data_IF_561538461649
#
_entry.id   IF_561538461649
#
_cell.length_a   1.000
_cell.length_b   1.000
_cell.length_c   1.000
_cell.angle_alpha   90.00
_cell.angle_beta   90.00
_cell.angle_gamma   90.00
#
_symmetry.space_group_name_H-M   'P 1'
#
loop_
_entity.id
_entity.type
_entity.pdbx_description
1 polymer ?
#
# COMPACT_ATOMS: atom_id res chain seq x y z
N UNK A 1 -5.41 8.44 10.29
CA UNK A 1 -4.41 7.61 9.92
C UNK A 1 -3.99 8.10 9.03
N UNK A 2 -2.75 8.34 8.28
CA UNK A 2 -2.28 8.62 6.90
C UNK A 2 -2.04 7.26 6.55
N UNK A 3 -1.43 6.49 6.96
CA UNK A 3 -1.13 5.01 6.11
C UNK A 3 -2.22 4.57 5.82
N UNK A 4 -3.53 4.68 6.64
CA UNK A 4 -5.38 4.02 6.76
C UNK A 4 -5.89 5.19 5.53
N UNK A 5 -5.56 6.06 5.38
CA UNK A 5 -5.91 6.71 4.10
C UNK A 5 -5.20 6.13 2.71
N UNK A 6 -4.22 5.98 2.68
CA UNK A 6 -3.28 5.19 1.42
C UNK A 6 -3.79 4.05 1.24
N UNK A 7 -3.95 3.55 2.50
CA UNK A 7 -4.80 1.76 2.22
C UNK A 7 -5.99 1.92 1.59
N UNK A 8 -6.79 3.00 2.27
CA UNK A 8 -8.31 2.54 2.18
C UNK A 8 -8.27 3.56 0.27
N UNK A 9 -7.19 4.09 -0.02
CA UNK A 9 -7.24 5.20 -1.67
C UNK A 9 -6.72 3.51 -2.90
N UNK A 10 -6.00 2.51 -1.65
CA UNK A 10 -5.52 1.53 -2.30
C UNK A 10 -6.50 0.66 -2.73
N UNK A 11 -7.36 0.05 -1.39
CA UNK A 11 -9.18 0.04 -1.95
C UNK A 11 -9.70 -0.39 -2.99
N UNK A 12 -9.84 1.40 -2.93
CA UNK A 12 -10.47 1.80 -4.28
C UNK A 12 -9.84 1.62 -5.36
N UNK A 13 -9.01 1.91 -5.64
CA UNK A 13 -7.97 1.59 -6.79
C UNK A 13 -8.40 -0.10 -7.04
N UNK A 14 -8.41 -1.06 -6.16
CA UNK A 14 -8.83 -2.65 -6.19
C UNK A 14 -9.90 -2.74 -6.57
N UNK A 15 -10.71 -2.00 -6.13
CA UNK A 15 -12.12 -2.05 -6.82
C UNK A 15 -12.73 -1.77 -8.19
N UNK A 16 -11.42 -0.46 -8.89
CA UNK A 16 -11.34 -0.45 -9.87
C UNK A 16 -10.85 -1.25 -11.13
N UNK A 17 -9.83 -2.09 -10.61
CA UNK A 17 -8.88 -2.95 -11.58
C UNK A 17 -9.70 -3.45 -12.52
N UNK A 18 -10.44 -4.58 -11.97
CA UNK A 18 -11.72 -5.11 -12.65
C UNK A 18 -12.02 -4.82 -14.09
N UNK A 19 -12.02 -3.30 -13.65
CA UNK A 19 -12.89 -2.82 -15.70
C UNK A 19 -12.22 -1.99 -16.25
N UNK A 20 -11.45 -2.43 -17.07
CA UNK A 20 -10.52 -1.63 -18.42
C UNK A 20 -10.99 -0.27 -18.57
N UNK A 21 -12.29 -0.04 -18.23
CA UNK A 21 -12.63 1.06 -18.42
C UNK A 21 -12.27 2.55 -17.57
N UNK A 22 -12.03 1.45 -15.91
CA UNK A 22 -11.75 2.09 -14.98
C UNK A 22 -9.74 2.49 -14.17
N UNK A 23 -9.35 1.54 -15.65
CA UNK A 23 -7.65 1.55 -15.42
C UNK A 23 -7.42 3.40 -15.59
N UNK A 24 -7.83 4.16 -16.36
CA UNK A 24 -7.04 5.43 -16.53
C UNK A 24 -7.12 6.35 -14.99
N UNK A 25 -8.52 5.64 -14.67
CA UNK A 25 -8.81 6.33 -12.98
C UNK A 25 -7.89 5.79 -11.89
N UNK A 26 -7.81 4.56 -11.94
CA UNK A 26 -7.14 3.75 -10.93
C UNK A 26 -5.53 4.04 -11.35
N UNK A 27 -5.24 4.67 -12.24
CA UNK A 27 -3.72 5.19 -12.28
C UNK A 27 -4.13 6.71 -12.06
N UNK A 28 -4.77 7.25 -12.08
CA UNK A 28 -4.69 8.98 -11.62
C UNK A 28 -4.56 8.49 -10.36
N UNK A 29 -5.50 8.29 -9.61
CA UNK A 29 -5.49 7.32 -7.75
C UNK A 29 -3.84 7.41 -7.84
N UNK A 30 -2.87 6.49 -8.16
CA UNK A 30 -2.04 6.05 -8.19
C UNK A 30 -0.82 6.97 -8.12
N UNK A 31 -0.93 7.77 -9.43
CA UNK A 31 -0.41 9.05 -9.35
C UNK A 31 -0.56 9.98 -8.89
N UNK A 32 -1.12 10.36 -7.62
CA UNK A 32 -1.01 11.03 -7.00
C UNK A 32 0.35 10.95 -5.82
N UNK A 33 1.34 12.13 -5.80
CA UNK A 33 2.33 12.28 -4.66
C UNK A 33 2.52 11.27 -3.49
N UNK A 34 1.57 11.43 -2.99
CA UNK A 34 1.46 10.45 -1.99
C UNK A 34 1.91 9.20 -1.61
N UNK A 35 1.87 8.40 -2.77
CA UNK A 35 2.07 7.33 -3.49
C UNK A 35 3.62 7.07 -3.98
N UNK A 36 4.25 8.33 -4.15
CA UNK A 36 5.70 8.13 -4.81
C UNK A 36 6.53 8.09 -3.07
N UNK A 37 7.63 7.09 -3.23
CA UNK A 37 8.35 6.53 -2.57
C UNK A 37 8.70 7.20 -1.41
N UNK A 38 9.58 8.70 -1.69
CA UNK A 38 9.95 9.68 -0.50
C UNK A 38 8.64 9.94 0.57
N UNK A 39 7.74 10.21 -0.21
CA UNK A 39 6.58 10.68 0.29
C UNK A 39 5.51 9.57 1.11
N UNK A 40 5.74 8.33 0.86
CA UNK A 40 5.47 6.91 1.72
C UNK A 40 5.90 6.82 2.36
N UNK A 41 7.51 6.95 2.09
CA UNK A 41 8.55 6.82 3.46
C UNK A 41 8.24 7.85 4.59
N UNK A 42 8.11 8.85 4.45
CA UNK A 42 7.61 9.88 5.45
C UNK A 42 6.65 9.91 6.49
N UNK A 43 5.66 8.94 5.50
CA UNK A 43 4.48 8.71 5.69
C UNK A 43 4.59 7.51 6.99
N UNK A 44 5.01 6.70 6.10
CA UNK A 44 5.13 5.47 7.67
C UNK A 44 6.47 5.82 8.83
N UNK A 45 7.36 6.48 8.48
CA UNK A 45 8.40 7.01 9.40
C UNK A 45 7.50 7.87 10.55
N UNK A 46 6.73 9.32 10.24
CA UNK A 46 6.48 10.01 10.86
C UNK A 46 4.75 8.88 11.81
N UNK A 47 4.68 8.20 11.35
CA UNK A 47 3.88 6.98 12.22
C UNK A 47 4.29 6.00 13.21
N UNK A 48 5.40 5.43 12.69
CA UNK A 48 6.44 4.48 13.68
C UNK A 48 6.90 4.98 14.80
N UNK A 49 7.05 6.79 14.60
CA UNK A 49 7.83 7.58 15.56
C UNK A 49 6.36 7.98 16.81
N UNK A 50 5.63 8.05 15.62
CA UNK A 50 4.08 8.31 17.16
C UNK A 50 3.97 7.09 18.04
N UNK A 51 4.09 6.08 17.28
CA UNK A 51 4.10 4.57 17.79
C UNK A 51 4.96 4.31 19.32
N UNK A 52 6.46 4.70 18.49
CA UNK A 52 7.66 4.43 19.06
C UNK A 52 7.39 5.44 20.22
N UNK A 53 6.93 6.55 20.78
CA UNK A 53 6.75 7.17 21.60
C UNK A 53 5.31 7.31 22.63
N UNK A 54 4.51 6.64 21.87
CA UNK A 54 3.46 5.58 23.07
C UNK A 54 3.67 4.52 23.71
N UNK A 55 4.21 3.43 23.29
CA UNK A 55 4.70 2.23 23.46
C UNK A 55 6.22 1.69 24.55
N UNK A 56 6.21 2.49 25.42
CA UNK A 56 7.04 1.62 26.56
C UNK A 56 6.26 0.59 27.38
N UNK A 57 6.07 -0.49 26.07
CA UNK A 57 5.62 -1.91 27.41
C UNK A 57 4.49 -2.83 26.49
N UNK A 58 4.95 -3.42 25.57
CA UNK A 58 4.12 -4.29 25.03
C UNK A 58 5.09 -5.70 24.72
N UNK A 59 4.84 -6.60 25.50
CA UNK A 59 5.80 -7.88 25.69
C UNK A 59 5.51 -8.78 24.84
N UNK A 60 6.63 -9.58 24.33
CA UNK A 60 6.19 -10.65 23.37
C UNK A 60 7.39 -10.51 22.04
N UNK A 61 7.95 -9.66 21.84
CA UNK A 61 8.98 -9.56 20.45
C UNK A 61 10.02 -8.32 21.09
N UNK A 62 11.30 -8.60 21.67
CA UNK A 62 12.44 -7.53 21.27
C UNK A 62 11.93 -6.50 20.80
N UNK A 63 12.29 -5.13 21.07
CA UNK A 63 11.87 -3.62 20.67
C UNK A 63 12.47 -3.88 19.03
N UNK A 64 13.63 -4.35 18.77
CA UNK A 64 14.43 -4.04 17.76
C UNK A 64 13.75 -5.16 17.10
N UNK A 65 13.36 -6.72 17.09
CA UNK A 65 12.38 -7.37 15.50
C UNK A 65 11.30 -6.82 15.55
N UNK A 66 10.46 -6.02 16.11
CA UNK A 66 9.27 -4.84 15.58
C UNK A 66 9.43 -4.06 14.85
N UNK A 67 11.04 -3.67 15.39
CA UNK A 67 10.81 -2.19 14.29
C UNK A 67 11.48 -2.81 13.10
N UNK A 68 12.27 -4.17 13.34
CA UNK A 68 12.61 -4.52 11.71
C UNK A 68 11.64 -5.12 10.99
N UNK A 69 10.60 -5.94 11.44
CA UNK A 69 9.49 -5.70 10.78
C UNK A 69 8.84 -4.87 10.16
N UNK A 70 8.35 -3.66 10.93
CA UNK A 70 7.71 -2.60 10.36
C UNK A 70 8.64 -2.23 9.34
N UNK A 71 9.96 -2.01 9.44
CA UNK A 71 10.52 -1.45 8.19
C UNK A 71 10.81 -2.30 6.87
N UNK A 72 11.13 -3.40 7.11
CA UNK A 72 10.92 -4.76 5.88
C UNK A 72 9.14 -4.80 5.61
N UNK A 73 8.23 -4.85 6.45
CA UNK A 73 6.95 -4.96 5.74
C UNK A 73 6.34 -3.36 4.61
N UNK A 74 7.33 -1.94 5.58
CA UNK A 74 6.62 -0.74 4.72
C UNK A 74 7.42 -0.80 3.26
N UNK A 75 8.81 -1.61 3.43
CA UNK A 75 9.57 -1.60 2.28
C UNK A 75 9.03 -2.51 0.82
N UNK A 76 8.26 -3.36 1.86
CA UNK A 76 7.39 -4.27 0.46
C UNK A 76 6.25 -3.95 0.00
N UNK A 77 5.64 -3.07 1.00
CA UNK A 77 4.72 -2.21 0.41
C UNK A 77 4.68 -1.02 -0.57
N UNK A 78 5.72 -0.29 -0.19
CA UNK A 78 6.34 0.58 -1.26
C UNK A 78 6.74 0.49 -2.45
N UNK A 79 7.57 -1.25 -2.54
CA UNK A 79 8.04 -1.72 -3.55
C UNK A 79 6.94 -2.18 -4.89
N UNK A 80 6.17 -3.05 -3.78
CA UNK A 80 4.88 -3.70 -4.62
C UNK A 80 3.69 -2.02 -5.05
N UNK A 81 3.82 -1.08 -5.20
CA UNK A 81 3.02 -0.03 -4.98
C UNK A 81 3.26 0.84 -6.38
N UNK A 82 5.18 0.46 -6.39
CA UNK A 82 5.89 1.07 -7.51
C UNK A 82 5.64 0.29 -8.80
N UNK A 83 5.54 -1.34 -8.53
CA UNK A 83 5.67 -2.20 -9.49
C UNK A 83 3.90 -2.22 -10.28
N UNK A 84 2.93 -2.27 -9.12
CA UNK A 84 1.40 -1.62 -9.53
C UNK A 84 1.31 -0.61 -10.52
N UNK A 85 2.07 0.69 -10.34
CA UNK A 85 2.01 1.47 -10.85
C UNK A 85 2.52 1.23 -12.61
N UNK A 86 3.65 0.66 -12.45
CA UNK A 86 4.46 0.29 -14.02
C UNK A 86 3.45 -0.59 -14.66
N UNK A 87 2.92 -1.74 -13.75
CA UNK A 87 1.84 -2.69 -14.79
C UNK A 87 1.34 -2.13 -15.23
N UNK A 88 0.01 -0.91 -14.58
CA UNK A 88 -0.81 -0.57 -14.36
C UNK A 88 -0.62 0.27 -16.16
N UNK A 89 -0.11 1.22 -15.71
CA UNK A 89 0.86 2.28 -16.78
C UNK A 89 1.19 1.49 -18.37
N UNK A 90 1.84 0.79 -17.95
CA UNK A 90 2.22 -0.59 -19.43
C UNK A 90 0.89 -1.22 -20.11
N UNK A 91 -0.01 -1.90 -19.56
CA UNK A 91 -1.11 -2.31 -19.77
C UNK A 91 -2.44 -1.18 -20.05
N UNK A 92 -2.41 0.26 -19.89
CA UNK A 92 -3.01 1.00 -20.42
C UNK A 92 -1.84 1.40 -22.11
N UNK A 93 -1.00 1.69 -22.07
CA UNK A 93 -0.60 1.85 -23.17
C UNK A 93 -0.38 0.57 -24.37
N UNK A 94 -0.16 -0.15 -24.13
CA UNK A 94 -0.71 -1.59 -24.98
C UNK A 94 -1.92 -1.97 -25.40
N UNK A 95 -3.16 -1.37 -24.53
CA UNK A 95 -4.64 -1.31 -24.87
C UNK A 95 -4.31 -0.19 -26.00
N UNK A 96 -3.97 0.76 -25.87
CA UNK A 96 -3.91 2.34 -26.60
C UNK A 96 -3.53 1.82 -28.08
N UNK A 97 -2.37 0.83 -28.04
CA UNK A 97 -1.66 0.58 -29.49
C UNK A 97 -2.87 -0.14 -30.02
N UNK A 98 -3.22 -0.98 -29.90
CA UNK A 98 -4.43 -2.05 -30.01
C UNK A 98 -3.93 -3.39 -30.05
N UNK A 99 -2.74 -3.52 -28.88
CA UNK A 99 -2.30 -4.50 -28.83
C UNK A 99 -2.87 -5.77 -27.67
N UNK A 100 -3.50 -4.80 -26.71
CA UNK A 100 -4.01 -5.62 -25.80
C UNK A 100 -5.54 -6.52 -25.54
N UNK A 101 -5.08 -7.25 -26.89
CA UNK A 101 -6.40 -8.54 -27.32
C UNK A 101 -6.24 -9.91 -26.46
N UNK A 102 -5.45 -9.79 -25.52
CA UNK A 102 -5.44 -10.59 -24.30
C UNK A 102 -4.64 -10.00 -22.92
N UNK A 103 -5.17 -8.66 -22.85
CA UNK A 103 -4.19 -8.40 -21.48
C UNK A 103 -4.19 -9.24 -20.26
N UNK A 104 -2.62 -9.47 -20.46
CA UNK A 104 -2.31 -10.76 -18.56
C UNK A 104 -2.39 -9.48 -17.75
N UNK A 105 -3.34 -9.93 -17.05
CA UNK A 105 -4.01 -8.93 -15.69
C UNK A 105 -3.17 -9.98 -14.50
N UNK A 106 -2.73 -10.68 -14.50
CA UNK A 106 -2.03 -11.55 -13.93
C UNK A 106 -0.96 -10.64 -12.68
N UNK A 107 -0.46 -10.35 -13.16
CA UNK A 107 0.64 -9.53 -12.70
C UNK A 107 -0.07 -8.03 -12.16
N UNK A 108 -1.11 -7.46 -12.45
CA UNK A 108 -1.42 -6.42 -12.08
C UNK A 108 -2.39 -6.71 -10.54
N UNK A 109 -3.25 -7.95 -10.67
CA UNK A 109 -3.82 -8.28 -9.67
C UNK A 109 -2.77 -9.48 -8.44
N UNK A 110 -1.33 -9.74 -8.67
CA UNK A 110 -0.65 -9.75 -7.84
C UNK A 110 0.10 -9.12 -6.91
N UNK A 111 0.28 -7.72 -8.02
CA UNK A 111 0.89 -6.76 -6.86
C UNK A 111 -0.02 -6.21 -6.15
N UNK A 112 -1.20 -5.86 -6.32
CA UNK A 112 -2.26 -5.18 -5.67
C UNK A 112 -2.63 -6.34 -4.55
N UNK A 113 -2.89 -7.18 -4.50
CA UNK A 113 -3.05 -8.59 -3.39
C UNK A 113 -1.48 -8.38 -2.32
N UNK A 114 -0.36 -7.96 -2.78
CA UNK A 114 0.46 -8.07 -2.05
C UNK A 114 1.07 -6.81 -0.85
N UNK A 115 0.44 -5.49 -1.50
CA UNK A 115 -0.14 -4.26 -1.67
C UNK A 115 -1.06 -4.26 -0.49
N UNK A 116 -2.06 -4.58 -0.51
CA UNK A 116 -3.25 -4.88 0.64
C UNK A 116 -2.95 -5.95 1.54
N UNK A 117 -2.18 -7.03 1.29
CA UNK A 117 -2.13 -7.80 2.64
C UNK A 117 -0.84 -7.58 3.33
N UNK A 118 0.12 -6.61 2.76
CA UNK A 118 1.20 -5.87 2.93
C UNK A 118 0.76 -4.96 4.29
N UNK A 119 0.07 -4.17 3.90
CA UNK A 119 -0.84 -2.79 4.62
C UNK A 119 -1.57 -3.50 5.95
N UNK A 120 -2.12 -4.65 5.75
CA UNK A 120 -2.77 -5.46 6.94
C UNK A 120 -1.89 -5.90 7.80
N UNK A 121 -1.29 -6.60 6.94
CA UNK A 121 0.34 -6.92 8.22
C UNK A 121 0.85 -5.97 8.72
N UNK A 122 1.38 -4.93 8.37
CA UNK A 122 1.63 -3.80 8.79
C UNK A 122 0.63 -3.68 9.73
N UNK A 123 -0.37 -3.02 10.09
CA UNK A 123 -1.72 -2.80 10.68
C UNK A 123 -1.45 -3.81 11.84
N UNK A 124 -1.15 -5.23 11.88
CA UNK A 124 -0.80 -6.36 13.18
C UNK A 124 0.35 -5.35 13.86
N UNK A 125 1.21 -5.45 13.02
CA UNK A 125 2.37 -5.11 13.65
C UNK A 125 2.43 -3.56 14.49
N UNK A 126 0.90 -2.94 14.37
CA UNK A 126 0.71 -1.46 15.29
C UNK A 126 0.32 -1.74 16.62
N UNK A 127 0.54 -1.13 17.86
CA UNK A 127 -0.72 -0.65 19.01
C UNK A 127 -2.20 -1.60 18.41
N UNK A 128 -2.55 -1.96 19.30
CA UNK A 128 -4.49 -2.14 19.21
C UNK A 128 -4.90 -1.03 19.47
N UNK A 129 -4.64 -0.28 20.67
CA UNK A 129 -5.34 1.04 20.96
C UNK A 129 -5.32 2.38 19.51
N UNK A 130 -4.23 2.19 18.59
CA UNK A 130 -3.85 2.78 17.25
C UNK A 130 -4.65 2.10 16.16
N UNK A 131 -5.11 0.93 16.43
CA UNK A 131 -5.85 0.40 15.03
C UNK A 131 -7.16 0.69 15.35
N UNK A 132 -7.72 0.71 16.60
CA UNK A 132 -8.93 0.59 16.99
C UNK A 132 -9.71 2.31 16.43
N UNK A 133 -8.80 3.01 16.78
CA UNK A 133 -8.83 4.57 16.39
C UNK A 133 -8.23 4.81 14.74
N UNK A 134 -7.99 4.33 14.06
CA UNK A 134 -7.79 3.80 12.89
C UNK A 134 -9.07 3.00 12.20
N UNK A 135 -9.35 2.00 12.44
CA UNK A 135 -10.81 1.26 11.95
C UNK A 135 -11.84 2.17 12.11
N UNK A 136 -12.32 2.20 12.99
CA UNK A 136 -13.62 2.84 13.33
C UNK A 136 -14.06 2.56 14.94
N UNK A 137 -14.94 3.87 15.69
CA UNK A 137 -15.95 3.03 16.40
C UNK A 137 -17.33 4.18 14.68
#
# INVERSE_FOLDING_TARGET
>A
MVPLQLYRTLQQVASLLPDVEHWPEAAALLRNQRFDKKPMKVTFNAYSDRVSTGQAGQEGASPSGLQTMRYLTRNDIISNVDSLRFELDYLIREREKGEAGDADTADLSKYMRAVLSGFEAYFKLLPREDVAAAVGS
#
